data_IF_375217551796
#
_entry.id   IF_375217551796
#
_cell.length_a   1.000
_cell.length_b   1.000
_cell.length_c   1.000
_cell.angle_alpha   90.00
_cell.angle_beta   90.00
_cell.angle_gamma   90.00
#
_symmetry.space_group_name_H-M   'P 1'
#
loop_
_entity.id
_entity.type
_entity.pdbx_description
1 polymer ?
#
# COMPACT_ATOMS: atom_id res chain seq x y z
N UNK A 1 -1.70 17.72 -0.18
CA UNK A 1 -0.54 17.07 -0.78
C UNK A 1 -0.35 16.20 0.31
N UNK A 2 -0.14 14.98 -0.69
CA UNK A 2 0.18 13.72 -0.57
C UNK A 2 1.32 13.67 1.21
N UNK A 3 1.25 12.47 1.85
CA UNK A 3 2.24 12.15 2.98
C UNK A 3 3.84 12.10 2.60
N UNK A 4 4.82 12.35 2.88
CA UNK A 4 5.99 11.94 2.48
C UNK A 4 6.64 10.44 3.11
N UNK A 5 6.82 9.91 2.37
CA UNK A 5 7.49 8.35 2.74
C UNK A 5 9.19 8.30 2.22
N UNK A 6 9.66 8.48 3.46
CA UNK A 6 11.43 8.36 3.26
C UNK A 6 11.61 7.47 4.28
N UNK A 7 10.82 7.18 5.48
CA UNK A 7 11.74 5.89 6.29
C UNK A 7 10.20 5.77 7.33
N UNK A 8 9.98 4.11 7.21
CA UNK A 8 8.68 3.77 8.19
C UNK A 8 9.84 2.48 9.01
N UNK A 9 9.17 2.96 10.51
CA UNK A 9 9.61 1.79 11.23
C UNK A 9 8.05 1.34 11.46
N UNK A 10 7.47 -0.45 11.66
CA UNK A 10 6.61 -0.53 11.51
C UNK A 10 6.20 -1.71 11.79
N UNK A 11 4.96 -2.28 13.18
CA UNK A 11 4.53 -3.48 13.31
C UNK A 11 4.14 -4.50 11.92
N UNK A 12 4.96 -5.59 11.91
CA UNK A 12 4.64 -6.59 10.92
C UNK A 12 3.65 -7.38 10.77
N UNK A 13 2.39 -7.40 10.06
CA UNK A 13 1.33 -8.70 9.67
C UNK A 13 1.35 -9.46 8.77
N UNK A 14 1.80 -10.86 9.22
CA UNK A 14 1.95 -12.01 7.63
C UNK A 14 0.72 -12.38 7.45
N UNK A 15 0.52 -12.16 6.52
CA UNK A 15 -0.94 -12.60 5.29
C UNK A 15 -0.19 -13.67 4.47
N UNK A 16 -0.45 -14.85 4.95
CA UNK A 16 -0.03 -15.92 4.23
C UNK A 16 -0.73 -16.28 3.20
N UNK A 17 -0.56 -15.91 2.14
CA UNK A 17 -1.59 -16.23 0.95
C UNK A 17 -1.39 -15.54 -0.04
N UNK A 18 -1.33 -16.39 -1.26
CA UNK A 18 -0.84 -15.71 -2.43
C UNK A 18 -1.79 -15.36 -3.38
N UNK A 19 -1.94 -14.52 -4.84
CA UNK A 19 -2.89 -14.79 -5.32
C UNK A 19 -4.00 -13.63 -4.70
N UNK A 20 -3.65 -12.83 -3.43
CA UNK A 20 -4.46 -11.53 -3.42
C UNK A 20 -5.10 -10.82 -3.99
N UNK A 21 -6.33 -11.15 -4.67
CA UNK A 21 -6.91 -10.20 -6.08
C UNK A 21 -7.84 -8.93 -5.02
N UNK A 22 -8.40 -7.98 -5.63
CA UNK A 22 -8.49 -6.82 -5.35
C UNK A 22 -10.27 -7.02 -4.72
N UNK A 23 -10.76 -8.08 -4.97
CA UNK A 23 -11.91 -8.23 -4.66
C UNK A 23 -11.55 -8.61 -3.12
N UNK A 24 -10.70 -9.35 -2.52
CA UNK A 24 -10.27 -10.36 -1.51
C UNK A 24 -9.53 -8.82 -0.61
N UNK A 25 -9.31 -7.85 -1.18
CA UNK A 25 -8.63 -6.83 -0.80
C UNK A 25 -9.77 -5.96 0.15
N UNK A 26 -10.68 -5.26 -1.05
CA UNK A 26 -11.93 -4.71 -0.95
C UNK A 26 -13.05 -4.93 -1.78
N UNK A 27 -14.09 -5.79 -0.97
CA UNK A 27 -15.01 -6.11 -1.99
C UNK A 27 -16.16 -5.27 -2.32
N UNK A 28 -16.68 -5.44 -4.02
CA UNK A 28 -17.06 -4.62 -4.55
C UNK A 28 -18.48 -3.99 -4.11
N UNK A 29 -18.84 -4.17 -3.35
CA UNK A 29 -20.11 -4.18 -2.48
C UNK A 29 -20.11 -2.55 -1.71
N UNK A 30 -18.73 -2.23 -0.89
CA UNK A 30 -18.12 -1.04 -0.89
C UNK A 30 -17.83 -0.18 -1.52
N UNK A 31 -17.70 -0.29 -2.73
CA UNK A 31 -17.21 0.86 -3.89
C UNK A 31 -18.23 1.83 -4.64
N UNK A 32 -19.34 1.85 -3.75
CA UNK A 32 -20.43 3.00 -4.42
C UNK A 32 -20.26 4.25 -3.45
N UNK A 33 -18.89 4.15 -2.16
CA UNK A 33 -18.99 5.22 -1.88
C UNK A 33 -18.13 6.35 -2.14
N UNK A 34 -18.59 7.97 -2.39
CA UNK A 34 -17.80 9.08 -2.89
C UNK A 34 -16.64 9.74 -2.65
N UNK A 35 -16.71 9.44 -1.00
CA UNK A 35 -14.98 9.76 -0.48
C UNK A 35 -14.30 8.60 -0.21
N UNK A 36 -12.92 9.17 0.08
CA UNK A 36 -11.56 8.14 -0.40
C UNK A 36 -11.48 8.01 1.20
N UNK A 37 -12.15 8.04 2.36
CA UNK A 37 -12.25 7.83 3.73
C UNK A 37 -13.02 6.49 4.56
N UNK A 38 -13.06 5.87 4.71
CA UNK A 38 -13.76 5.14 5.58
C UNK A 38 -13.95 3.19 4.71
N UNK A 39 -12.91 2.84 3.92
CA UNK A 39 -12.79 2.06 3.37
C UNK A 39 -11.80 1.12 3.90
N UNK A 40 -10.73 1.33 4.96
CA UNK A 40 -10.12 0.46 5.69
C UNK A 40 -10.81 -0.22 6.76
N UNK A 41 -12.61 0.19 7.39
CA UNK A 41 -13.10 -0.44 8.17
C UNK A 41 -13.43 -1.88 7.16
N UNK A 42 -13.26 -1.92 5.64
CA UNK A 42 -14.14 -2.95 5.00
C UNK A 42 -12.74 -3.55 4.34
N UNK A 43 -11.47 -3.32 4.61
CA UNK A 43 -10.43 -3.86 4.28
C UNK A 43 -10.23 -5.24 4.85
N UNK A 44 -10.04 -6.61 3.88
CA UNK A 44 -10.30 -7.40 3.95
C UNK A 44 -11.93 -8.65 4.37
N UNK A 45 -12.83 -7.73 4.17
CA UNK A 45 -13.80 -7.83 4.71
C UNK A 45 -14.37 -9.49 4.75
N UNK A 46 -14.42 -9.89 4.03
CA UNK A 46 -15.01 -11.32 3.88
C UNK A 46 -13.98 -12.48 4.67
N UNK A 47 -12.52 -11.99 4.75
CA UNK A 47 -11.59 -13.12 5.40
C UNK A 47 -11.38 -12.31 7.15
N UNK A 48 -11.54 -11.25 7.15
CA UNK A 48 -11.99 -10.11 8.50
C UNK A 48 -13.23 -10.55 9.29
N UNK A 49 -14.21 -10.38 8.63
CA UNK A 49 -15.26 -11.11 9.54
C UNK A 49 -16.33 -11.86 8.82
N UNK A 50 -17.12 -12.59 10.16
CA UNK A 50 -17.81 -13.64 10.10
C UNK A 50 -19.41 -13.24 9.61
N UNK A 51 -19.71 -12.13 9.44
CA UNK A 51 -20.76 -11.48 8.99
C UNK A 51 -20.56 -10.39 7.75
N UNK A 52 -21.38 -10.25 7.16
CA UNK A 52 -21.53 -9.63 5.83
C UNK A 52 -21.19 -7.73 6.47
N UNK A 53 -21.80 -7.75 7.67
CA UNK A 53 -21.95 -6.16 8.18
C UNK A 53 -20.50 -5.04 8.82
N UNK A 54 -19.79 -6.51 9.17
CA UNK A 54 -18.29 -6.56 9.21
C UNK A 54 -18.39 -6.05 10.75
N UNK A 55 -19.03 -6.75 11.60
CA UNK A 55 -19.75 -6.76 13.56
C UNK A 55 -19.04 -7.42 14.46
N UNK A 56 -19.22 -8.75 13.59
CA UNK A 56 -18.25 -10.03 13.76
C UNK A 56 -16.86 -10.07 13.72
N UNK A 57 -15.44 -9.83 14.19
CA UNK A 57 -14.50 -10.14 13.90
C UNK A 57 -14.12 -11.86 13.67
N UNK A 58 -13.70 -11.88 12.54
CA UNK A 58 -13.12 -13.52 12.64
C UNK A 58 -12.21 -13.61 13.37
N UNK A 59 -11.96 -14.45 13.85
CA UNK A 59 -11.40 -14.95 15.46
C UNK A 59 -9.81 -15.44 14.77
N UNK A 60 -9.72 -16.21 13.80
CA UNK A 60 -9.02 -17.14 12.94
C UNK A 60 -8.04 -16.18 11.59
N UNK A 61 -8.48 -14.79 11.86
CA UNK A 61 -7.93 -13.75 10.39
C UNK A 61 -6.84 -12.98 11.22
N UNK A 62 -5.50 -13.11 10.66
CA UNK A 62 -4.40 -12.27 11.08
C UNK A 62 -4.39 -10.88 11.59
N UNK A 63 -5.18 -10.00 10.94
CA UNK A 63 -5.15 -8.67 11.35
C UNK A 63 -6.21 -8.25 12.24
N UNK A 64 -7.15 -9.47 12.88
CA UNK A 64 -8.21 -9.72 14.20
C UNK A 64 -7.14 -9.90 14.96
N UNK A 65 -5.66 -10.58 15.34
CA UNK A 65 -4.95 -10.92 16.04
C UNK A 65 -4.68 -9.77 17.19
N UNK A 66 -4.38 -10.12 18.19
CA UNK A 66 -4.26 -8.95 19.44
C UNK A 66 -2.92 -8.08 19.53
N UNK A 67 -2.30 -9.03 18.97
CA UNK A 67 -0.57 -8.72 18.69
C UNK A 67 0.03 -8.44 17.58
N UNK A 68 -0.90 -7.92 16.33
CA UNK A 68 -0.64 -7.27 14.93
C UNK A 68 -1.70 -5.81 15.02
N UNK A 69 -2.30 -5.42 16.48
CA UNK A 69 -3.32 -5.10 16.12
C UNK A 69 -2.33 -3.41 16.38
N UNK A 70 -2.89 -2.57 15.46
CA UNK A 70 -1.58 -1.16 14.76
C UNK A 70 -0.65 -1.49 13.75
N UNK A 71 -0.58 -2.70 13.29
CA UNK A 71 -0.04 -3.44 12.06
C UNK A 71 0.03 -1.87 10.91
N UNK A 72 1.35 -1.77 10.52
CA UNK A 72 1.17 -0.55 9.35
C UNK A 72 2.38 -1.03 8.02
N UNK A 73 2.59 -2.54 8.16
CA UNK A 73 3.68 -3.24 7.44
C UNK A 73 2.78 -4.85 7.16
N UNK A 74 2.05 -5.16 5.51
CA UNK A 74 1.95 -6.29 5.75
C UNK A 74 2.99 -6.73 4.50
N UNK A 75 3.11 -8.44 5.07
CA UNK A 75 4.03 -9.14 4.60
C UNK A 75 3.06 -10.20 3.53
N UNK A 76 3.17 -10.35 2.05
CA UNK A 76 2.34 -11.07 1.60
C UNK A 76 3.15 -11.69 0.98
N UNK A 77 1.90 -12.54 0.31
CA UNK A 77 2.77 -13.72 -0.90
C UNK A 77 2.74 -13.17 -2.48
N UNK A 78 2.57 -14.22 -3.53
CA UNK A 78 3.16 -13.53 -4.62
C UNK A 78 1.91 -13.24 -5.33
N UNK A 79 1.94 -12.60 -6.64
CA UNK A 79 0.40 -11.92 -7.36
C UNK A 79 -0.04 -11.03 -6.18
N UNK A 80 0.28 -10.11 -5.57
CA UNK A 80 -0.75 -9.35 -4.50
C UNK A 80 -1.43 -8.18 -5.50
N UNK A 81 -2.51 -8.02 -4.85
CA UNK A 81 -3.30 -6.99 -5.82
C UNK A 81 -4.13 -7.32 -7.10
N UNK A 82 -4.05 -8.64 -7.87
CA UNK A 82 -4.31 -9.47 -8.77
C UNK A 82 -5.95 -9.32 -9.04
N UNK A 83 -6.33 -9.79 -9.92
CA UNK A 83 -7.84 -9.22 -10.18
C UNK A 83 -8.07 -7.74 -11.26
N UNK A 84 -9.25 -7.86 -11.02
CA UNK A 84 -9.92 -6.37 -11.61
C UNK A 84 -8.85 -4.59 -11.12
N UNK A 85 -8.81 -3.73 -12.06
CA UNK A 85 -8.53 -2.72 -11.46
C UNK A 85 -9.33 -1.82 -10.58
N UNK A 86 -8.64 -2.17 -9.25
CA UNK A 86 -9.24 -1.21 -8.75
C UNK A 86 -8.68 -0.15 -7.88
N UNK A 87 -9.00 1.50 -8.28
CA UNK A 87 -8.00 2.51 -7.44
C UNK A 87 -8.33 2.11 -5.38
N UNK A 88 -9.21 1.66 -5.22
CA UNK A 88 -10.15 1.30 -3.85
C UNK A 88 -9.10 0.28 -3.33
N UNK A 89 -8.38 0.06 -3.67
CA UNK A 89 -7.84 -1.68 -2.82
C UNK A 89 -6.73 -0.84 -2.24
N UNK A 90 -5.76 -0.06 -2.94
CA UNK A 90 -4.85 0.76 -1.83
C UNK A 90 -5.70 1.92 -1.64
N UNK A 91 -6.25 2.20 -1.20
CA UNK A 91 -7.25 3.27 -0.24
C UNK A 91 -7.67 2.42 0.91
N UNK A 92 -8.32 1.41 0.86
CA UNK A 92 -8.80 0.32 1.94
C UNK A 92 -7.30 0.07 2.63
N UNK A 93 -6.21 0.08 2.71
CA UNK A 93 -5.15 -0.32 2.70
C UNK A 93 -4.57 0.15 3.37
N UNK A 94 -4.42 2.12 2.82
CA UNK A 94 -3.71 3.33 3.25
C UNK A 94 -4.49 3.33 4.45
N UNK A 95 -6.15 4.03 4.17
CA UNK A 95 -6.91 4.37 5.12
C UNK A 95 -7.09 3.20 6.24
N UNK A 96 -6.88 1.77 6.57
CA UNK A 96 -6.80 0.98 7.36
C UNK A 96 -5.49 1.60 8.16
N UNK A 97 -4.37 1.94 7.63
CA UNK A 97 -3.42 1.74 8.11
C UNK A 97 -1.99 1.61 7.90
N UNK A 98 -1.92 0.62 6.60
CA UNK A 98 -0.55 0.18 6.09
C UNK A 98 0.05 1.41 5.31
N UNK A 99 1.42 0.86 5.12
CA UNK A 99 2.32 2.64 4.67
C UNK A 99 3.08 1.27 3.80
N UNK A 100 3.62 0.43 4.01
CA UNK A 100 4.36 -0.70 3.15
C UNK A 100 3.39 -2.13 2.90
N UNK A 101 3.74 -2.71 1.74
CA UNK A 101 3.45 -4.35 1.17
C UNK A 101 4.51 -4.61 1.15
N UNK A 102 4.92 -5.98 1.29
CA UNK A 102 6.32 -6.25 1.17
C UNK A 102 5.69 -7.96 0.60
N UNK A 103 6.13 -8.14 -0.83
CA UNK A 103 5.73 -9.50 -1.60
C UNK A 103 6.95 -9.81 -2.57
N UNK A 104 6.89 -11.37 -3.16
CA UNK A 104 7.92 -11.61 -4.00
C UNK A 104 6.62 -10.45 -5.43
N UNK A 105 5.94 -10.14 -5.65
CA UNK A 105 5.35 -9.35 -6.96
C UNK A 105 4.04 -9.16 -6.66
N UNK A 106 3.47 -8.03 -7.80
CA UNK A 106 2.18 -7.39 -7.83
C UNK A 106 1.81 -7.62 -8.88
N UNK A 107 0.14 -7.29 -9.17
CA UNK A 107 -0.08 -7.13 -10.23
C UNK A 107 0.36 -5.58 -10.91
N UNK A 108 0.60 -5.34 -12.27
CA UNK A 108 1.44 -4.03 -12.65
C UNK A 108 0.04 -3.03 -12.44
N UNK A 109 -1.01 -3.57 -12.38
CA UNK A 109 -2.26 -1.73 -12.05
C UNK A 109 -2.12 -1.62 -10.25
N UNK A 110 -2.53 -2.74 -9.67
CA UNK A 110 -2.17 -2.19 -8.32
C UNK A 110 -0.84 -1.97 -7.98
N UNK A 111 0.28 -1.86 -8.21
CA UNK A 111 1.57 -1.55 -8.28
C UNK A 111 1.53 -0.26 -8.53
N UNK A 112 1.19 0.00 -9.99
CA UNK A 112 0.85 1.44 -10.12
C UNK A 112 -0.24 2.39 -8.97
N UNK A 113 -1.35 2.35 -8.69
CA UNK A 113 -2.15 2.84 -7.80
C UNK A 113 -1.50 2.89 -6.52
N UNK A 114 -0.74 2.51 -6.18
CA UNK A 114 0.30 2.26 -4.52
C UNK A 114 0.80 3.28 -4.39
N UNK A 115 1.77 3.88 -5.18
CA UNK A 115 2.18 4.76 -5.79
C UNK A 115 1.24 6.20 -5.19
N UNK A 116 0.54 6.35 -6.08
CA UNK A 116 -0.61 7.41 -6.08
C UNK A 116 -1.60 7.51 -5.00
N UNK A 117 -1.44 6.51 -4.00
CA UNK A 117 -1.76 6.46 -2.31
C UNK A 117 -0.75 6.33 -1.73
N UNK A 118 -0.07 6.88 -1.86
CA UNK A 118 1.30 7.00 -0.57
C UNK A 118 1.83 5.26 0.06
N UNK A 119 1.14 4.41 -0.66
CA UNK A 119 1.29 2.77 -0.34
C UNK A 119 2.84 2.64 -0.89
N UNK A 120 3.41 1.83 -0.57
CA UNK A 120 5.00 1.59 -1.06
C UNK A 120 5.09 -0.25 -1.02
N UNK A 121 4.45 -0.59 -2.11
CA UNK A 121 4.98 -2.07 -2.44
C UNK A 121 6.66 -2.16 -2.76
N UNK A 122 6.84 -2.95 -1.67
CA UNK A 122 8.53 -3.40 -1.95
C UNK A 122 8.10 -4.82 -2.55
N UNK A 123 9.10 -5.17 -3.55
CA UNK A 123 9.04 -5.99 -4.05
C UNK A 123 10.90 -6.54 -3.90
N UNK A 124 10.65 -8.08 -2.80
CA UNK A 124 11.90 -8.82 -2.77
C UNK A 124 11.77 -10.24 -3.66
N UNK A 125 12.77 -11.22 -3.67
CA UNK A 125 12.22 -12.44 -3.95
C UNK A 125 11.69 -13.46 -3.03
N UNK A 126 11.69 -14.42 -3.36
CA UNK A 126 10.46 -15.62 -2.93
C UNK A 126 11.04 -16.31 -1.83
N UNK A 127 12.57 -16.40 -1.71
CA UNK A 127 13.70 -16.52 -0.78
C UNK A 127 13.65 -15.44 0.10
N UNK A 128 13.57 -14.24 -0.05
CA UNK A 128 13.47 -13.24 0.96
C UNK A 128 12.48 -13.37 2.01
N UNK A 129 10.88 -13.37 1.29
CA UNK A 129 10.24 -13.54 1.07
C UNK A 129 9.98 -14.59 2.41
N UNK A 130 10.15 -15.93 2.41
CA UNK A 130 10.01 -16.64 2.98
C UNK A 130 11.18 -16.57 4.36
N UNK A 131 12.22 -16.12 4.00
CA UNK A 131 12.68 -15.86 5.24
C UNK A 131 12.25 -14.81 6.13
N UNK A 132 11.44 -13.58 5.99
CA UNK A 132 10.56 -12.97 6.41
C UNK A 132 9.27 -13.63 7.51
N UNK A 133 8.75 -14.28 6.52
CA UNK A 133 7.54 -14.94 6.74
C UNK A 133 8.28 -16.08 8.64
N UNK A 134 9.09 -17.18 8.14
CA UNK A 134 9.77 -17.61 8.82
C UNK A 134 10.23 -16.35 10.48
N UNK A 135 10.84 -15.57 10.21
CA UNK A 135 11.40 -14.72 11.04
C UNK A 135 10.06 -14.07 11.81
N UNK A 136 9.30 -12.87 10.95
CA UNK A 136 7.79 -12.83 11.97
C UNK A 136 6.96 -13.94 12.85
N UNK A 137 6.80 -15.35 12.10
CA UNK A 137 6.38 -16.42 12.67
C UNK A 137 6.84 -16.51 14.31
N UNK A 138 8.60 -16.66 13.83
CA UNK A 138 8.88 -16.71 14.79
C UNK A 138 9.15 -15.86 16.16
N UNK A 139 8.61 -14.28 16.00
CA UNK A 139 8.23 -13.18 16.52
C UNK A 139 7.46 -12.52 16.21
N UNK A 140 6.22 -12.77 16.69
CA UNK A 140 5.51 -12.53 16.59
C UNK A 140 5.13 -10.54 17.47
N UNK A 141 4.64 -9.75 16.70
CA UNK A 141 5.08 -8.34 16.95
C UNK A 141 6.43 -7.75 16.61
N UNK A 142 7.11 -8.18 15.98
CA UNK A 142 7.95 -7.90 15.13
C UNK A 142 7.83 -6.59 14.60
N UNK A 143 8.88 -5.54 14.52
CA UNK A 143 9.07 -4.57 13.43
C UNK A 143 9.80 -4.40 12.39
N UNK A 144 9.70 -3.96 11.03
CA UNK A 144 10.78 -3.89 10.20
C UNK A 144 10.83 -2.58 9.81
N UNK A 145 12.27 -2.31 9.29
CA UNK A 145 12.36 -0.53 9.19
C UNK A 145 12.77 -0.35 7.78
N UNK A 146 11.55 0.39 7.15
CA UNK A 146 11.78 0.58 5.93
C UNK A 146 12.46 1.79 5.22
N UNK A 147 13.40 1.64 4.80
CA UNK A 147 14.23 2.89 4.01
C UNK A 147 14.21 2.87 2.65
N UNK A 148 13.22 3.91 1.71
CA UNK A 148 12.83 3.91 0.71
C UNK A 148 13.97 5.07 -0.20
N UNK A 149 14.84 5.67 0.63
CA UNK A 149 15.83 6.48 0.08
C UNK A 149 16.99 5.20 0.17
N UNK A 150 17.34 4.31 1.24
CA UNK A 150 18.62 3.29 1.07
C UNK A 150 17.97 2.56 -0.27
N UNK A 151 16.60 2.46 -0.22
CA UNK A 151 15.78 0.34 -1.04
C UNK A 151 16.53 0.03 0.30
N UNK A 152 15.81 -0.01 1.10
CA UNK A 152 16.21 -1.16 2.53
C UNK A 152 15.49 -1.68 3.42
N UNK A 153 14.87 -3.38 3.47
CA UNK A 153 14.36 -3.46 4.59
C UNK A 153 15.30 -4.17 5.45
N UNK A 154 15.05 -3.23 7.41
CA UNK A 154 15.80 -4.26 7.63
C UNK A 154 14.61 -5.09 8.79
N UNK A 155 15.55 -6.52 9.07
CA UNK A 155 14.10 -7.39 9.69
C UNK A 155 15.22 -8.10 10.25
N UNK A 156 15.10 -7.83 12.02
CA UNK A 156 16.06 -8.25 12.91
C UNK A 156 17.43 -7.95 12.50
N UNK A 157 18.21 -8.75 11.99
CA UNK A 157 20.08 -8.59 11.82
C UNK A 157 20.40 -8.51 10.84
N UNK A 158 19.12 -8.73 9.98
CA UNK A 158 19.01 -9.09 8.09
C UNK A 158 19.06 -7.78 7.55
N UNK A 159 19.48 -7.62 6.29
CA UNK A 159 19.13 -5.96 5.96
C UNK A 159 19.03 -6.84 4.47
N UNK A 160 17.24 -6.37 3.30
CA UNK A 160 17.41 -7.13 2.35
C UNK A 160 17.30 -5.67 1.51
N UNK A 161 17.66 -5.89 -0.10
CA UNK A 161 17.61 -4.70 -0.92
C UNK A 161 16.24 -4.90 -1.80
N UNK A 162 15.35 -3.64 -1.81
CA UNK A 162 15.03 -3.75 -3.14
C UNK A 162 14.67 -2.49 -3.93
N UNK A 163 14.11 -2.46 -5.25
CA UNK A 163 14.44 -1.46 -6.55
C UNK A 163 12.98 -0.97 -6.56
N UNK A 164 13.06 0.51 -6.79
CA UNK A 164 12.12 1.57 -7.43
C UNK A 164 12.16 2.23 -8.30
N UNK A 165 11.63 2.31 -9.41
CA UNK A 165 11.68 3.46 -10.34
C UNK A 165 12.04 4.86 -9.57
N UNK A 166 13.19 5.46 -10.47
CA UNK A 166 13.50 6.50 -9.78
C UNK A 166 12.47 7.81 -9.85
N UNK A 167 11.74 7.79 -10.63
CA UNK A 167 10.72 9.16 -10.31
C UNK A 167 9.84 8.46 -9.64
N UNK A 168 8.82 6.80 -9.57
CA UNK A 168 8.16 7.28 -8.17
C UNK A 168 8.58 6.95 -6.94
N UNK A 169 10.23 6.82 -6.76
CA UNK A 169 10.47 7.03 -5.18
C UNK A 169 10.81 8.38 -4.80
N UNK A 170 11.01 9.72 -6.47
CA UNK A 170 11.09 10.72 -5.67
C UNK A 170 9.78 11.56 -5.64
N UNK A 171 8.86 11.06 -6.33
CA UNK A 171 7.43 11.47 -6.37
C UNK A 171 6.99 11.21 -4.32
N UNK A 172 6.91 9.63 -4.34
CA UNK A 172 6.98 9.32 -2.91
C UNK A 172 7.46 9.96 -1.42
N UNK A 173 9.11 10.30 -1.84
CA UNK A 173 9.97 11.40 -0.85
C UNK A 173 9.46 12.66 -0.78
N UNK A 174 8.80 13.00 -1.85
CA UNK A 174 8.46 14.29 -1.96
C UNK A 174 6.88 14.90 -1.16
N UNK A 175 5.72 13.97 -1.35
CA UNK A 175 4.82 13.78 -1.24
C UNK A 175 4.10 14.39 -2.77
N UNK A 176 4.83 13.48 -3.58
CA UNK A 176 4.01 14.30 -5.27
C UNK A 176 3.00 13.23 -5.79
N UNK A 177 1.87 13.19 -5.83
CA UNK A 177 0.63 12.64 -6.65
C UNK A 177 0.65 12.97 -7.65
N UNK A 178 -0.54 12.38 -8.72
CA UNK A 178 -0.47 13.33 -9.97
C UNK A 178 -0.84 14.82 -10.45
N UNK A 179 -1.78 15.04 -9.36
CA UNK A 179 -1.99 16.45 -8.70
C UNK A 179 -1.10 17.33 -8.45
N UNK A 180 0.07 17.28 -7.55
CA UNK A 180 0.73 16.99 -7.09
C UNK A 180 2.24 17.94 -7.86
N UNK A 181 2.00 16.87 -8.81
CA UNK A 181 3.33 16.58 -10.07
C UNK A 181 2.78 17.92 -11.28
N UNK A 182 1.19 17.87 -11.34
CA UNK A 182 0.86 18.94 -12.23
C UNK A 182 1.02 20.72 -11.88
N UNK A 183 0.90 20.45 -10.43
CA UNK A 183 0.80 21.96 -9.69
C UNK A 183 2.72 22.10 -9.88
N UNK A 184 3.40 21.66 -9.94
CA UNK A 184 4.73 21.91 -10.08
C UNK A 184 4.76 22.95 -11.31
N UNK A 185 3.80 22.51 -12.44
CA UNK A 185 3.95 23.54 -13.57
C UNK A 185 2.74 24.29 -13.36
N UNK A 186 2.45 24.65 -12.85
CA UNK A 186 1.26 25.96 -12.45
C UNK A 186 1.73 27.17 -12.84
N UNK A 187 2.95 28.13 -12.97
CA UNK A 187 3.31 28.75 -13.17
C UNK A 187 3.44 28.90 -15.03
N UNK A 188 3.93 27.93 -15.57
CA UNK A 188 4.10 27.40 -16.97
C UNK A 188 2.76 27.78 -17.25
N UNK A 189 1.61 26.72 -16.92
CA UNK A 189 0.71 26.55 -17.33
C UNK A 189 -0.04 28.13 -17.47
N UNK A 190 -0.28 29.02 -16.14
CA UNK A 190 -0.49 30.30 -16.23
C UNK A 190 0.03 30.96 -17.71
N UNK A 191 1.32 30.84 -17.80
CA UNK A 191 2.09 31.59 -19.13
C UNK A 191 1.85 31.44 -20.18
N UNK A 192 0.71 30.05 -20.52
CA UNK A 192 0.24 29.36 -21.53
C UNK A 192 -0.94 30.10 -21.62
N UNK A 193 -1.79 29.83 -20.74
CA UNK A 193 -3.02 30.54 -20.73
C UNK A 193 -3.19 31.89 -21.00
N UNK A 194 -1.91 32.69 -20.67
CA UNK A 194 -1.99 34.61 -21.04
C UNK A 194 -1.46 34.64 -22.66
N UNK A 195 -1.45 33.36 -23.09
CA UNK A 195 -0.82 33.75 -24.64
C UNK A 195 -1.58 32.70 -25.38
N UNK A 196 -2.94 32.31 -24.96
CA UNK A 196 -4.19 31.90 -25.85
C UNK A 196 -4.95 32.96 -26.18
N UNK A 197 -4.93 33.17 -27.63
CA UNK A 197 -6.05 33.86 -28.07
C UNK A 197 -6.98 34.02 -27.79
N UNK A 198 -7.72 34.90 -27.73
CA UNK A 198 -8.98 35.24 -26.86
C UNK A 198 -9.94 34.59 -27.37
N UNK A 199 -9.88 33.82 -28.46
CA UNK A 199 -11.49 32.67 -29.13
C UNK A 199 -11.08 31.52 -28.08
N UNK A 200 -10.09 31.14 -27.36
CA UNK A 200 -9.93 29.81 -26.81
C UNK A 200 -10.21 30.17 -25.21
N UNK A 201 -10.08 31.36 -24.77
CA UNK A 201 -10.52 31.25 -23.47
C UNK A 201 -11.66 31.64 -22.91
#
# INVERSE_FOLDING_TARGET
MAEKFIKHTGLVVPLDAANVDTDAIIPKQFLQKVTRTGFGAHLFNDWRFLDEKGQQPNPDFVLNFPQYQGASILLARENFGCGSSREHAPWALTDYGFKVVIAPSFADIFYGNSFNNQLLPVKLSDAEVDELFALVKANPGIHFDVDLEAQEVKAGEKTYRFTIDAFRRHCMMNGLDSIGLTLQHDDAIASYEEKQPAFMR
#
